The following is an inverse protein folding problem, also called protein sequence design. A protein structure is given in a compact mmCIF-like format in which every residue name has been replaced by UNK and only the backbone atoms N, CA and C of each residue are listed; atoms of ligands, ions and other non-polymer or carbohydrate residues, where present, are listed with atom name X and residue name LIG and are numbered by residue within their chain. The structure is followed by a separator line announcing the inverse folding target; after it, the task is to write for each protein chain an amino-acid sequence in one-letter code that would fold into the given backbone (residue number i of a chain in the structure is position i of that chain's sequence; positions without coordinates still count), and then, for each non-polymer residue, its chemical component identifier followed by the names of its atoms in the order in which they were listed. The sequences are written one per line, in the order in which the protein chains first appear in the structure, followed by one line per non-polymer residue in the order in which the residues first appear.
data_IF_350643843138
#
_entry.id   IF_350643843138
#
_cell.length_a   1.000
_cell.length_b   1.000
_cell.length_c   1.000
_cell.angle_alpha   90.00
_cell.angle_beta   90.00
_cell.angle_gamma   90.00
#
_symmetry.space_group_name_H-M   'P 1'
#
loop_
_entity.id
_entity.type
_entity.pdbx_description
1 polymer ?
#
# COMPACT_ATOMS: atom_id res chain seq x y z
N UNK A 1 45.92 69.61 17.96
CA UNK A 1 44.96 69.23 16.25
C UNK A 1 44.68 67.57 16.68
N UNK A 2 43.23 67.44 17.42
CA UNK A 2 42.73 66.05 17.72
C UNK A 2 41.34 65.67 16.55
N UNK A 3 41.76 64.77 15.94
CA UNK A 3 40.87 64.31 14.90
C UNK A 3 40.35 63.19 15.40
N UNK A 4 38.80 63.46 15.51
CA UNK A 4 37.68 62.49 15.94
C UNK A 4 37.52 61.84 14.79
N UNK A 5 37.53 60.31 15.22
CA UNK A 5 36.85 59.08 14.33
C UNK A 5 35.32 58.94 15.13
N UNK A 6 34.66 58.84 14.05
CA UNK A 6 32.96 58.91 14.71
C UNK A 6 32.77 57.23 13.95
N UNK A 7 33.27 56.57 14.95
CA UNK A 7 32.45 54.70 14.28
C UNK A 7 30.57 55.02 14.37
N UNK A 8 30.30 54.66 12.84
CA UNK A 8 29.25 54.24 12.82
C UNK A 8 28.78 53.00 13.20
N UNK A 9 27.84 52.52 14.02
CA UNK A 9 27.44 50.95 14.63
C UNK A 9 25.98 51.07 13.74
N UNK A 10 26.60 49.95 12.71
CA UNK A 10 25.16 49.81 12.09
C UNK A 10 24.28 48.60 12.97
N UNK A 11 23.10 48.52 12.98
CA UNK A 11 22.14 47.43 13.96
C UNK A 11 21.77 47.17 12.53
N UNK A 12 22.18 45.94 12.50
CA UNK A 12 21.90 44.17 12.21
C UNK A 12 20.42 43.68 12.68
N UNK A 13 19.18 44.52 12.30
CA UNK A 13 18.00 44.13 12.79
C UNK A 13 17.68 42.69 11.63
N UNK A 14 18.23 41.44 12.43
CA UNK A 14 17.60 40.24 12.11
C UNK A 14 16.63 40.18 12.25
N UNK A 15 15.36 39.81 10.59
CA UNK A 15 14.09 39.89 11.06
C UNK A 15 14.11 37.94 11.23
N UNK A 16 13.41 37.79 12.70
CA UNK A 16 13.20 36.74 12.79
C UNK A 16 11.48 36.01 12.43
N UNK A 17 11.99 35.47 11.17
CA UNK A 17 10.18 34.69 10.53
C UNK A 17 10.30 33.62 11.31
N UNK A 18 8.94 33.71 11.73
CA UNK A 18 8.41 32.73 12.70
C UNK A 18 8.09 31.68 12.03
N UNK A 19 9.00 30.53 12.45
CA UNK A 19 9.27 28.87 12.27
C UNK A 19 7.46 28.81 12.48
N UNK A 20 6.74 28.44 11.32
CA UNK A 20 5.23 28.21 11.55
C UNK A 20 5.64 26.74 11.82
N UNK A 21 5.78 26.03 12.85
CA UNK A 21 5.86 24.74 13.24
C UNK A 21 4.57 24.06 12.81
N UNK A 22 4.31 23.49 11.90
CA UNK A 22 3.09 23.03 11.08
C UNK A 22 2.96 22.12 12.08
N UNK A 23 2.26 22.10 13.32
CA UNK A 23 1.57 21.20 14.28
C UNK A 23 1.31 19.93 13.83
N UNK A 24 1.95 19.34 13.76
CA UNK A 24 1.13 17.41 13.21
C UNK A 24 -0.21 17.58 14.23
N UNK A 25 -1.59 17.30 13.43
CA UNK A 25 -3.06 17.38 13.93
C UNK A 25 -2.34 15.76 14.50
N UNK A 26 -2.43 16.07 15.81
CA UNK A 26 -2.72 14.55 17.16
C UNK A 26 -4.09 14.50 17.25
N UNK A 27 -4.28 13.19 16.32
CA UNK A 27 -5.69 12.18 16.60
C UNK A 27 -5.29 11.50 17.82
N UNK A 28 -6.15 12.24 19.20
CA UNK A 28 -5.65 11.49 20.21
C UNK A 28 -6.72 10.14 20.31
N UNK A 29 -6.12 8.81 21.17
CA UNK A 29 -6.79 8.21 20.96
C UNK A 29 -7.93 8.10 22.28
N UNK A 30 -8.84 6.87 21.90
CA UNK A 30 -10.02 7.26 23.13
C UNK A 30 -9.92 6.65 24.31
N UNK A 31 -10.12 7.83 25.21
CA UNK A 31 -9.88 7.12 26.78
C UNK A 31 -10.26 6.56 27.28
N UNK A 32 -10.02 5.78 28.27
CA UNK A 32 -10.27 4.27 28.34
C UNK A 32 -11.91 4.64 29.73
N UNK A 33 -12.44 4.18 29.53
CA UNK A 33 -13.89 4.56 30.20
C UNK A 33 -14.77 4.90 29.39
N UNK A 34 -14.59 5.62 28.29
CA UNK A 34 -15.26 6.49 27.46
C UNK A 34 -16.32 5.43 26.85
N UNK A 35 -17.63 5.59 25.97
CA UNK A 35 -18.40 5.08 25.64
C UNK A 35 -17.99 4.95 24.45
N UNK A 36 -18.63 3.56 23.41
CA UNK A 36 -18.05 3.23 21.88
C UNK A 36 -18.81 4.78 21.47
N UNK A 37 -17.74 5.32 20.55
CA UNK A 37 -18.05 5.82 19.07
C UNK A 37 -19.35 5.78 17.83
N UNK A 38 -20.74 5.96 17.80
CA UNK A 38 -21.33 5.68 16.94
C UNK A 38 -20.85 5.66 15.63
N UNK A 39 -21.18 4.45 14.94
CA UNK A 39 -20.92 4.01 12.93
C UNK A 39 -21.82 4.04 12.76
N UNK A 40 -21.71 3.90 11.34
CA UNK A 40 -22.69 3.35 10.17
C UNK A 40 -22.19 3.57 9.18
N UNK A 41 -21.22 2.60 8.68
CA UNK A 41 -20.14 1.99 7.52
C UNK A 41 -20.43 1.46 7.16
N UNK A 42 -20.48 1.34 5.52
CA UNK A 42 -20.63 0.34 4.60
C UNK A 42 -19.50 -0.96 4.90
N UNK A 43 -19.83 -2.25 4.44
CA UNK A 43 -18.87 -3.25 4.69
C UNK A 43 -18.20 -4.24 3.32
N UNK A 44 -17.50 -5.00 3.66
CA UNK A 44 -17.28 -5.70 2.24
C UNK A 44 -18.25 -6.53 1.76
N UNK A 45 -19.58 -7.14 2.48
CA UNK A 45 -20.63 -7.54 2.25
C UNK A 45 -21.44 -7.08 1.72
N UNK A 46 -20.87 -5.87 1.35
CA UNK A 46 -22.66 -4.29 0.57
C UNK A 46 -23.52 -4.00 1.91
N UNK A 47 -23.41 -4.32 2.68
CA UNK A 47 -24.29 -3.80 3.87
C UNK A 47 -23.54 -2.66 4.81
N UNK A 48 -24.77 -1.73 5.52
CA UNK A 48 -24.30 -1.17 5.90
C UNK A 48 -24.57 -1.45 7.65
N UNK A 49 -23.04 -1.72 8.37
CA UNK A 49 -23.24 -2.01 9.73
C UNK A 49 -23.03 -0.72 10.90
N UNK A 50 -23.99 -0.93 11.53
CA UNK A 50 -24.28 0.29 12.95
C UNK A 50 -23.84 -0.33 14.04
N UNK A 51 -23.02 0.51 15.01
CA UNK A 51 -23.07 -0.06 16.38
C UNK A 51 -23.87 -0.46 17.17
N UNK A 52 -25.63 -0.40 16.89
CA UNK A 52 -26.29 -0.74 17.21
C UNK A 52 -26.64 -2.51 17.06
N UNK A 53 -26.19 -2.77 15.68
CA UNK A 53 -26.39 -4.06 15.39
C UNK A 53 -25.68 -5.41 15.96
N UNK A 54 -24.22 -4.82 16.59
CA UNK A 54 -23.97 -5.68 17.68
C UNK A 54 -24.50 -5.19 19.23
N UNK A 55 -25.95 -5.09 19.80
CA UNK A 55 -25.84 -4.30 20.50
C UNK A 55 -26.23 -5.29 21.67
N UNK A 56 -26.62 -6.63 21.08
CA UNK A 56 -26.79 -7.75 22.49
C UNK A 56 -25.60 -8.38 22.69
N UNK A 57 -24.19 -7.92 22.18
CA UNK A 57 -22.93 -8.97 22.46
C UNK A 57 -22.53 -8.32 23.83
N UNK A 58 -22.10 -9.59 24.67
CA UNK A 58 -21.26 -8.66 26.00
C UNK A 58 -19.95 -8.00 25.92
N UNK A 59 -19.00 -8.38 24.99
CA UNK A 59 -18.14 -7.99 24.62
C UNK A 59 -17.93 -7.27 23.24
N UNK A 60 -17.49 -6.25 23.26
CA UNK A 60 -17.05 -5.66 21.34
C UNK A 60 -15.84 -5.33 21.05
N UNK A 61 -15.64 -5.98 20.18
CA UNK A 61 -14.17 -5.93 19.76
C UNK A 61 -13.96 -4.92 18.87
N UNK A 62 -13.62 -3.58 18.21
CA UNK A 62 -13.18 -3.57 17.40
C UNK A 62 -11.51 -3.24 16.80
N UNK A 63 -10.94 -3.71 15.75
CA UNK A 63 -9.60 -3.53 15.47
C UNK A 63 -9.59 -2.62 14.04
N UNK A 64 -8.94 -1.22 14.33
CA UNK A 64 -8.55 -1.10 13.05
C UNK A 64 -7.78 -1.22 12.43
N UNK A 65 -7.67 -1.97 11.35
CA UNK A 65 -6.44 -2.16 10.41
C UNK A 65 -6.60 -1.63 8.81
N UNK A 66 -5.82 -2.45 8.09
CA UNK A 66 -5.50 -1.94 6.77
C UNK A 66 -5.10 -2.97 5.95
N UNK A 67 -5.13 -2.78 4.27
CA UNK A 67 -4.98 -4.20 3.28
C UNK A 67 -3.36 -3.63 3.16
N UNK A 68 -3.07 -2.58 3.01
CA UNK A 68 -1.52 -2.07 1.96
C UNK A 68 -0.64 -2.58 3.64
N UNK A 69 -0.60 -2.42 4.78
CA UNK A 69 0.32 -2.30 5.93
C UNK A 69 0.75 -4.05 5.94
N UNK A 70 2.40 -4.51 5.60
CA UNK A 70 2.65 -5.65 6.21
C UNK A 70 2.62 -6.24 7.23
N UNK A 71 2.51 -5.53 8.21
CA UNK A 71 2.20 -5.96 9.82
C UNK A 71 1.24 -6.01 10.12
N UNK A 72 -0.18 -5.17 9.36
CA UNK A 72 -1.51 -5.79 9.53
C UNK A 72 -1.88 -7.18 8.88
N UNK A 73 -1.18 -7.12 8.07
CA UNK A 73 -1.85 -8.14 6.74
C UNK A 73 -0.98 -9.58 7.90
N UNK A 74 -0.26 -9.57 9.00
CA UNK A 74 0.34 -11.05 9.49
C UNK A 74 -1.08 -11.14 10.41
N UNK A 75 -1.42 -10.00 10.77
CA UNK A 75 -2.48 -10.04 11.79
C UNK A 75 -3.82 -10.68 11.20
N UNK A 76 -4.54 -10.64 10.31
CA UNK A 76 -5.12 -11.24 9.15
C UNK A 76 -5.87 -12.87 9.53
N UNK A 77 -4.86 -13.43 9.73
CA UNK A 77 -5.29 -14.58 10.26
C UNK A 77 -5.67 -14.91 11.47
N UNK A 78 -5.20 -14.08 12.82
CA UNK A 78 -4.98 -14.35 13.87
C UNK A 78 -6.49 -13.68 14.81
N UNK A 79 -7.01 -12.54 13.17
CA UNK A 79 -8.20 -11.79 13.91
C UNK A 79 -9.24 -12.74 13.27
N UNK A 80 -8.95 -13.34 12.40
CA UNK A 80 -10.03 -14.41 11.78
C UNK A 80 -10.25 -15.79 12.40
N UNK A 81 -9.05 -16.14 13.05
CA UNK A 81 -8.94 -17.27 14.53
C UNK A 81 -10.05 -16.73 15.35
N UNK A 82 -9.51 -15.45 15.87
CA UNK A 82 -10.44 -14.84 17.31
C UNK A 82 -11.77 -14.56 17.02
N UNK A 83 -11.80 -14.01 15.57
CA UNK A 83 -13.29 -13.70 15.19
C UNK A 83 -14.54 -15.12 15.10
N UNK A 84 -13.72 -16.46 14.44
CA UNK A 84 -14.35 -17.68 14.87
C UNK A 84 -14.35 -18.26 16.00
N UNK A 85 -13.26 -17.89 17.01
CA UNK A 85 -13.13 -18.50 18.29
C UNK A 85 -14.54 -18.00 19.68
N UNK A 86 -14.71 -16.90 18.92
CA UNK A 86 -15.70 -15.84 20.11
C UNK A 86 -16.95 -15.46 19.29
N UNK A 87 -17.56 -16.02 18.06
CA UNK A 87 -18.53 -15.09 17.55
C UNK A 87 -19.95 -16.35 18.24
N UNK A 88 -19.81 -17.35 18.95
CA UNK A 88 -20.93 -17.36 19.77
C UNK A 88 -20.50 -17.90 21.11
N UNK A 89 -19.79 -17.18 21.56
CA UNK A 89 -19.55 -16.73 23.13
C UNK A 89 -19.84 -15.54 23.42
N UNK A 90 -21.17 -14.45 22.85
CA UNK A 90 -21.21 -13.40 23.39
C UNK A 90 -20.38 -12.35 22.89
N UNK A 91 -19.52 -12.81 22.08
CA UNK A 91 -18.44 -11.31 21.53
C UNK A 91 -18.43 -10.92 20.15
N UNK A 92 -18.78 -9.91 19.68
CA UNK A 92 -18.84 -9.10 18.32
C UNK A 92 -17.39 -8.67 17.84
N UNK A 93 -16.56 -9.08 16.72
CA UNK A 93 -15.38 -8.50 16.32
C UNK A 93 -15.77 -8.57 15.30
N UNK A 94 -15.38 -6.84 14.96
CA UNK A 94 -15.83 -5.70 13.90
C UNK A 94 -14.12 -5.19 13.37
N UNK A 95 -13.89 -5.54 11.97
CA UNK A 95 -12.39 -4.76 11.70
C UNK A 95 -12.83 -3.44 10.78
N UNK A 96 -12.45 -2.11 10.94
CA UNK A 96 -12.42 -1.21 10.46
C UNK A 96 -11.33 -0.72 9.65
N UNK A 97 -11.67 -0.49 8.67
CA UNK A 97 -10.17 0.43 7.48
C UNK A 97 -10.18 1.47 7.55
N UNK A 98 -9.54 1.87 8.03
CA UNK A 98 -9.47 3.79 8.77
C UNK A 98 -8.52 4.54 7.93
N UNK A 99 -7.46 4.02 6.91
CA UNK A 99 -6.76 4.93 5.91
C UNK A 99 -7.34 5.60 5.03
N UNK A 100 -7.08 6.75 4.77
CA UNK A 100 -7.55 7.37 3.52
C UNK A 100 -6.59 7.37 2.41
N UNK A 101 -7.27 6.28 1.67
CA UNK A 101 -6.75 5.97 0.46
C UNK A 101 -5.66 7.02 -0.46
N UNK A 102 -6.02 8.15 -0.36
CA UNK A 102 -5.54 9.27 -0.89
C UNK A 102 -4.40 10.05 -0.08
N UNK A 103 -4.03 9.32 1.15
CA UNK A 103 -2.71 9.68 2.04
C UNK A 103 -1.99 8.46 1.88
N UNK A 104 -1.85 7.40 1.26
CA UNK A 104 -1.11 6.45 0.75
C UNK A 104 -0.07 6.97 -0.34
N UNK A 105 1.06 7.23 -0.37
CA UNK A 105 2.19 6.91 -1.22
C UNK A 105 1.65 5.77 -2.19
N UNK A 106 2.41 5.41 -3.02
CA UNK A 106 1.92 4.34 -3.97
C UNK A 106 3.19 3.17 -3.58
N UNK A 107 4.77 4.11 -3.04
CA UNK A 107 5.42 3.21 -2.68
C UNK A 107 4.89 2.84 -1.75
N UNK A 108 4.57 3.02 -0.89
CA UNK A 108 3.72 2.19 0.23
C UNK A 108 3.00 1.18 -0.09
N UNK A 109 2.81 1.06 -0.92
CA UNK A 109 1.85 -0.25 -1.35
C UNK A 109 2.79 -1.69 -1.71
N UNK A 110 4.37 -1.47 -1.39
CA UNK A 110 5.40 -2.65 -1.91
C UNK A 110 5.09 -3.90 -1.28
N UNK A 111 3.96 -4.25 -0.52
CA UNK A 111 3.68 -5.05 0.66
C UNK A 111 2.43 -5.80 0.18
N UNK A 112 1.42 -5.25 -1.15
CA UNK A 112 0.21 -5.51 -1.23
C UNK A 112 0.24 -5.74 -2.77
N UNK A 113 -0.95 -6.33 -2.80
CA UNK A 113 -1.44 -6.37 -4.52
C UNK A 113 -2.57 -5.66 -4.62
N UNK A 114 -3.14 -5.12 -3.53
CA UNK A 114 -4.09 -3.87 -3.34
C UNK A 114 -3.86 -2.92 -2.87
N UNK A 115 -4.56 -1.75 -2.71
CA UNK A 115 -4.86 -0.31 -2.09
C UNK A 115 -5.49 -0.56 -0.89
N UNK A 116 -6.23 0.38 -0.07
CA UNK A 116 -7.42 0.37 1.20
C UNK A 116 -8.18 1.60 0.63
N UNK A 117 -8.80 0.74 -0.72
CA UNK A 117 -10.32 1.10 -0.91
C UNK A 117 -11.11 0.32 -0.75
N UNK A 118 -12.71 0.53 -0.65
CA UNK A 118 -13.62 -0.46 -0.37
C UNK A 118 -13.38 -1.82 -1.41
N UNK A 119 -13.16 -1.06 -2.53
CA UNK A 119 -13.09 -2.23 -3.55
C UNK A 119 -11.66 -3.57 -3.78
N UNK A 120 -10.83 -2.57 -2.94
CA UNK A 120 -9.98 -3.07 -2.98
C UNK A 120 -10.03 -4.27 -1.58
N UNK A 121 -10.33 -4.17 -0.56
CA UNK A 121 -11.15 -4.83 0.87
C UNK A 121 -11.98 -5.57 0.02
N UNK A 122 -13.04 -5.69 -0.67
CA UNK A 122 -13.50 -6.96 -1.09
C UNK A 122 -12.60 -7.98 -2.02
N UNK A 123 -11.94 -7.30 -2.53
CA UNK A 123 -10.77 -8.06 -3.27
C UNK A 123 -10.06 -9.05 -2.23
N UNK A 124 -9.23 -8.43 -1.59
CA UNK A 124 -8.59 -9.09 -0.33
C UNK A 124 -9.29 -9.80 0.61
N UNK A 125 -10.24 -9.36 0.99
CA UNK A 125 -11.50 -10.41 1.73
C UNK A 125 -11.95 -11.70 0.96
N UNK A 126 -11.82 -11.60 -0.11
CA UNK A 126 -12.06 -12.96 -1.50
C UNK A 126 -10.76 -13.79 -1.20
N UNK A 127 -9.54 -13.13 -1.30
CA UNK A 127 -8.18 -13.86 -1.57
C UNK A 127 -7.79 -14.00 -0.20
N UNK A 128 -7.99 -13.38 0.68
CA UNK A 128 -8.06 -14.33 2.03
C UNK A 128 -8.65 -15.07 2.77
N UNK A 129 -9.87 -15.35 2.41
CA UNK A 129 -10.89 -15.89 2.80
C UNK A 129 -11.36 -15.47 4.31
N UNK A 130 -11.24 -14.08 4.27
CA UNK A 130 -11.72 -13.61 5.29
C UNK A 130 -13.09 -12.90 5.44
N UNK A 131 -13.38 -13.88 6.92
CA UNK A 131 -15.51 -13.66 7.44
C UNK A 131 -15.75 -13.10 8.44
N UNK A 132 -15.00 -11.99 8.74
CA UNK A 132 -15.50 -10.99 10.21
C UNK A 132 -16.06 -10.22 9.65
N UNK A 133 -16.86 -8.96 9.59
CA UNK A 133 -17.43 -8.12 9.26
C UNK A 133 -16.00 -6.94 9.33
N UNK A 134 -15.83 -6.64 8.04
CA UNK A 134 -15.12 -5.77 7.89
C UNK A 134 -15.12 -4.37 7.13
N UNK A 135 -15.34 -2.84 7.53
CA UNK A 135 -15.82 -1.98 7.25
C UNK A 135 -14.92 -0.83 6.78
N UNK A 136 -15.67 -0.22 6.21
CA UNK A 136 -14.88 1.06 5.34
C UNK A 136 -14.54 2.54 6.18
N UNK A 137 -14.06 3.11 6.53
CA UNK A 137 -14.02 4.44 6.63
C UNK A 137 -13.49 5.70 6.31
N UNK A 138 -12.14 5.00 5.16
CA UNK A 138 -11.58 5.64 4.88
C UNK A 138 -11.77 7.11 4.05
N UNK A 139 -13.08 7.17 3.36
CA UNK A 139 -13.59 8.21 2.44
C UNK A 139 -13.74 9.54 3.14
N UNK A 140 -14.44 9.39 4.96
CA UNK A 140 -14.54 10.56 6.16
C UNK A 140 -13.61 10.56 6.70
N UNK A 141 -13.11 9.20 7.48
CA UNK A 141 -12.49 9.03 8.46
C UNK A 141 -13.31 9.45 9.95
N UNK A 142 -14.32 9.75 9.51
CA UNK A 142 -15.44 10.30 10.80
C UNK A 142 -14.83 9.15 12.21
N UNK A 143 -15.64 8.13 12.14
CA UNK A 143 -15.28 7.01 13.09
C UNK A 143 -13.96 6.85 13.42
N UNK A 144 -12.76 7.11 12.61
CA UNK A 144 -11.79 6.64 12.66
C UNK A 144 -11.02 7.80 13.22
N UNK A 145 -11.20 9.41 12.96
CA UNK A 145 -11.27 9.87 14.24
C UNK A 145 -11.63 10.15 15.68
N UNK A 146 -13.13 9.72 15.41
CA UNK A 146 -13.74 9.40 16.98
C UNK A 146 -12.68 8.11 18.14
N UNK A 147 -12.03 7.63 17.31
CA UNK A 147 -11.30 6.27 18.28
C UNK A 147 -10.24 6.86 18.39
N UNK A 148 -9.33 7.71 17.09
CA UNK A 148 -8.00 7.97 17.35
C UNK A 148 -6.61 6.62 17.41
N UNK A 149 -6.66 5.89 16.01
CA UNK A 149 -6.01 4.89 16.06
C UNK A 149 -4.47 5.42 16.04
N UNK A 150 -3.48 5.03 16.23
CA UNK A 150 -2.29 5.37 16.13
C UNK A 150 -1.57 4.62 14.99
N UNK A 151 -1.56 3.16 14.96
CA UNK A 151 -1.31 2.06 13.86
C UNK A 151 -2.55 1.43 13.67
N UNK A 152 -2.00 0.26 12.50
CA UNK A 152 -2.75 -1.01 12.42
C UNK A 152 -1.66 -2.13 12.25
N UNK A 153 -2.23 -3.45 12.93
CA UNK A 153 -3.81 -3.23 13.36
C UNK A 153 -3.37 -2.28 15.08
N UNK A 154 -4.76 -1.66 15.22
CA UNK A 154 -5.09 -1.30 16.83
C UNK A 154 -6.19 -1.81 17.71
N UNK A 155 -6.40 -2.11 18.58
CA UNK A 155 -7.74 -2.90 18.74
C UNK A 155 -7.89 -2.28 20.10
N UNK A 156 -9.53 -2.20 20.18
CA UNK A 156 -10.30 -1.24 21.07
C UNK A 156 -11.31 -2.58 21.90
N UNK A 157 -11.18 -2.78 22.83
CA UNK A 157 -12.54 -3.27 23.57
C UNK A 157 -13.67 -3.25 24.09
N UNK A 158 -14.68 -2.91 24.30
CA UNK A 158 -15.53 -2.70 24.72
C UNK A 158 -16.64 -3.86 25.99
N UNK A 159 -16.91 -3.55 26.98
CA UNK A 159 -18.01 -4.33 27.74
C UNK A 159 -19.25 -4.04 27.62
N UNK A 160 -20.46 -5.30 28.23
CA UNK A 160 -21.51 -4.86 27.17
C UNK A 160 -22.39 -3.73 27.97
N UNK A 161 -21.74 -2.50 28.19
CA UNK A 161 -22.50 -1.46 28.55
C UNK A 161 -21.59 -0.08 27.66
N UNK A 162 -20.68 -0.48 26.70
CA UNK A 162 -20.22 -0.39 25.49
C UNK A 162 -18.85 0.82 26.07
N UNK A 163 -18.83 0.45 27.42
CA UNK A 163 -17.40 1.18 28.05
C UNK A 163 -16.25 0.57 27.86
N UNK A 164 -15.06 1.85 26.61
CA UNK A 164 -13.57 1.34 26.85
C UNK A 164 -13.23 0.59 27.88
N UNK A 165 -12.28 -0.73 27.66
CA UNK A 165 -11.52 -1.55 29.14
C UNK A 165 -10.51 -2.24 28.56
N UNK A 166 -10.10 -2.12 27.15
CA UNK A 166 -8.91 -2.16 26.88
C UNK A 166 -9.04 -1.46 25.22
N UNK A 167 -7.48 -0.99 25.18
CA UNK A 167 -6.62 -0.28 24.01
C UNK A 167 -5.46 -0.56 23.92
N UNK A 168 -4.87 -0.85 22.62
CA UNK A 168 -3.28 -1.64 22.34
C UNK A 168 -3.39 -2.32 21.63
N UNK A 169 -2.23 -3.08 21.63
CA UNK A 169 -2.10 -4.06 20.70
C UNK A 169 -2.68 -5.27 20.35
N UNK A 170 -2.60 -6.12 19.16
CA UNK A 170 -3.53 -7.08 19.18
C UNK A 170 -2.89 -8.27 20.36
N UNK A 171 -1.53 -8.94 20.06
CA UNK A 171 -0.38 -8.94 21.08
C UNK A 171 1.05 -9.21 20.98
N UNK A 172 1.98 -9.47 21.84
CA UNK A 172 3.15 -8.94 21.78
C UNK A 172 4.25 -9.10 21.01
N UNK A 173 3.39 -9.77 19.66
CA UNK A 173 4.60 -9.94 18.82
C UNK A 173 3.62 -9.69 17.43
N UNK A 174 4.01 -9.73 16.09
CA UNK A 174 3.75 -9.55 15.04
C UNK A 174 4.53 -10.96 14.17
N UNK A 175 5.22 -11.59 14.45
CA UNK A 175 5.95 -12.97 14.55
C UNK A 175 5.15 -13.88 15.38
N UNK A 176 4.21 -14.84 14.76
CA UNK A 176 3.16 -15.35 15.34
C UNK A 176 3.86 -16.60 16.44
N UNK A 177 5.16 -17.17 16.49
CA UNK A 177 6.40 -17.73 16.65
C UNK A 177 6.97 -16.78 17.98
N UNK A 178 6.96 -16.07 17.99
CA UNK A 178 7.30 -14.98 19.17
C UNK A 178 6.48 -14.34 20.11
N UNK A 179 4.83 -15.07 19.94
CA UNK A 179 4.08 -14.24 20.60
C UNK A 179 4.10 -14.72 22.43
N UNK A 180 4.33 -14.42 23.00
CA UNK A 180 4.15 -15.00 24.40
C UNK A 180 3.23 -14.36 25.47
N UNK A 181 2.33 -13.53 24.70
CA UNK A 181 1.68 -12.90 25.57
C UNK A 181 0.23 -12.02 24.56
N UNK A 182 -1.18 -12.71 24.87
CA UNK A 182 -2.20 -12.63 23.98
C UNK A 182 -3.32 -11.81 24.57
N UNK A 183 -2.97 -10.36 24.52
CA UNK A 183 -2.88 -9.02 25.50
C UNK A 183 -4.62 -8.78 24.94
N UNK A 184 -5.17 -8.90 23.76
CA UNK A 184 -6.71 -9.10 23.19
C UNK A 184 -7.55 -9.96 23.65
N UNK A 185 -6.63 -11.02 23.73
CA UNK A 185 -7.69 -12.37 23.93
C UNK A 185 -7.73 -12.65 25.64
N UNK A 186 -6.74 -12.17 26.17
CA UNK A 186 -6.61 -12.19 27.48
C UNK A 186 -7.83 -10.79 28.11
N UNK A 187 -8.22 -9.58 27.62
CA UNK A 187 -8.72 -8.60 27.95
C UNK A 187 -10.53 -9.42 27.85
N UNK A 188 -10.66 -10.28 26.61
CA UNK A 188 -11.87 -10.59 26.02
C UNK A 188 -12.56 -11.65 27.48
N UNK A 189 -11.59 -12.16 27.97
CA UNK A 189 -11.79 -13.77 28.60
C UNK A 189 -11.82 -13.18 30.10
N UNK A 190 -11.32 -12.09 30.38
CA UNK A 190 -11.49 -11.18 31.93
C UNK A 190 -13.16 -10.81 31.51
N UNK A 191 -13.70 -10.11 30.86
CA UNK A 191 -14.32 -9.72 30.57
C UNK A 191 -15.99 -10.31 30.62
N UNK A 192 -15.64 -11.41 29.78
CA UNK A 192 -16.35 -12.32 29.72
C UNK A 192 -16.90 -13.11 31.12
N UNK A 193 -15.47 -13.60 32.21
CA UNK A 193 -15.55 -13.98 33.14
C UNK A 193 -16.37 -13.27 34.56
N UNK A 194 -16.81 -11.65 33.89
CA UNK A 194 -16.85 -10.81 34.38
C UNK A 194 -15.85 -9.89 35.50
N UNK A 195 -14.38 -10.08 35.47
CA UNK A 195 -13.62 -9.98 35.77
C UNK A 195 -13.38 -8.29 35.17
N UNK A 196 -12.53 -7.20 36.27
CA UNK A 196 -11.87 -6.33 35.73
C UNK A 196 -10.35 -6.37 34.89
N UNK A 197 -10.57 -5.96 33.38
CA UNK A 197 -9.52 -6.28 32.76
C UNK A 197 -8.14 -5.84 33.17
N UNK A 198 -6.93 -6.75 33.99
CA UNK A 198 -5.77 -6.65 34.50
C UNK A 198 -4.91 -5.44 33.70
N UNK A 199 -5.11 -5.52 32.61
CA UNK A 199 -3.93 -4.88 31.37
C UNK A 199 -4.72 -4.12 30.31
N UNK A 200 -5.29 -2.80 30.98
CA UNK A 200 -6.24 -2.34 29.98
C UNK A 200 -4.94 -0.99 28.88
N UNK A 201 -4.35 -1.43 29.09
CA UNK A 201 -3.36 -0.27 27.86
C UNK A 201 -2.23 -0.96 27.43
N UNK A 202 -2.12 -1.13 26.10
CA UNK A 202 -0.40 -1.84 25.38
C UNK A 202 -0.12 -0.47 24.87
N UNK A 203 0.99 -0.41 24.26
CA UNK A 203 1.97 0.27 23.11
C UNK A 203 1.61 -0.32 22.19
N UNK A 204 0.61 0.17 20.80
CA UNK A 204 0.60 -0.53 19.24
C UNK A 204 2.13 -0.34 18.95
N UNK A 205 2.19 -1.11 18.05
CA UNK A 205 2.97 -1.49 16.61
C UNK A 205 2.71 -1.69 15.28
N UNK A 206 2.81 -1.10 14.19
CA UNK A 206 2.43 -1.39 12.81
C UNK A 206 3.07 0.11 12.06
N UNK A 207 2.11 0.14 11.01
CA UNK A 207 2.59 1.39 10.30
C UNK A 207 1.16 1.90 10.23
N UNK A 208 1.49 3.55 10.84
CA UNK A 208 0.83 4.53 10.77
C UNK A 208 0.02 5.10 10.59
N UNK A 209 -1.60 4.82 10.86
CA UNK A 209 -2.80 5.05 10.41
C UNK A 209 -2.61 6.34 9.25
N UNK A 210 -3.64 6.64 8.19
CA UNK A 210 -2.78 7.27 6.63
C UNK A 210 -3.98 8.36 6.46
N UNK A 211 -3.40 9.07 7.85
CA UNK A 211 -4.63 10.50 7.68
C UNK A 211 -4.93 11.00 6.45
N UNK A 212 -6.12 11.64 6.20
CA UNK A 212 -6.51 12.64 5.30
C UNK A 212 -5.46 14.13 4.93
N UNK A 213 -4.73 14.05 6.67
CA UNK A 213 -3.81 15.75 5.89
C UNK A 213 -2.62 15.15 5.32
N UNK A 214 -1.99 13.82 5.30
CA UNK A 214 -1.09 13.40 4.69
C UNK A 214 -1.36 13.73 2.95
N UNK A 215 -2.75 13.51 2.70
CA UNK A 215 -2.86 13.83 0.82
C UNK A 215 -1.81 15.25 0.48
N UNK A 216 -1.37 16.30 1.45
CA UNK A 216 -0.29 17.30 0.52
C UNK A 216 0.93 16.44 0.29
N UNK A 217 1.51 15.58 0.92
CA UNK A 217 2.24 15.16 0.74
C UNK A 217 2.70 14.24 -0.60
N UNK A 218 1.52 13.35 -0.27
CA UNK A 218 1.32 12.50 -1.29
C UNK A 218 0.59 13.47 -2.62
N UNK A 219 0.62 15.22 -2.43
CA UNK A 219 0.58 15.57 -3.93
C UNK A 219 1.61 16.17 -4.28
N UNK A 220 2.89 16.10 -3.34
CA UNK A 220 4.33 16.35 -3.60
C UNK A 220 4.85 15.46 -4.16
N UNK A 221 4.58 14.56 -3.64
CA UNK A 221 5.13 12.86 -4.08
C UNK A 221 5.17 12.93 -5.93
N UNK A 222 3.29 12.90 -5.78
CA UNK A 222 2.97 13.05 -7.59
C UNK A 222 3.86 13.85 -8.49
N UNK A 223 3.98 15.29 -7.76
CA UNK A 223 4.35 16.41 -8.64
C UNK A 223 6.00 16.31 -9.44
N UNK A 224 6.43 15.32 -7.76
CA UNK A 224 7.79 15.07 -7.84
C UNK A 224 8.15 14.14 -9.09
N UNK A 225 7.21 13.02 -9.16
CA UNK A 225 7.07 11.80 -10.63
C UNK A 225 6.53 12.39 -11.29
N UNK A 226 5.96 13.53 -11.61
CA UNK A 226 5.35 14.13 -13.30
C UNK A 226 6.25 14.89 -13.88
N UNK A 227 7.24 15.64 -12.56
CA UNK A 227 8.31 16.20 -13.35
C UNK A 227 9.84 14.94 -13.58
N UNK A 228 9.68 14.51 -13.67
CA UNK A 228 11.03 12.94 -13.80
C UNK A 228 10.88 13.12 -15.45
N UNK A 229 12.15 13.71 -16.03
CA UNK A 229 11.88 13.23 -17.85
C UNK A 229 11.68 11.87 -18.41
N UNK A 230 10.86 11.86 -19.17
CA UNK A 230 10.21 10.75 -20.40
C UNK A 230 10.95 11.00 -21.45
N UNK A 231 12.22 9.93 -21.10
CA UNK A 231 12.36 9.64 -22.99
C UNK A 231 11.73 8.26 -23.61
N UNK A 232 12.30 8.18 -24.63
CA UNK A 232 11.98 6.99 -25.63
C UNK A 232 13.37 7.00 -26.64
N UNK A 233 14.19 5.62 -26.26
CA UNK A 233 15.23 5.11 -27.21
C UNK A 233 14.43 4.22 -28.14
N UNK A 234 15.74 3.67 -29.24
CA UNK A 234 15.37 3.09 -30.15
C UNK A 234 15.77 1.52 -29.65
N UNK A 235 15.31 0.72 -30.04
CA UNK A 235 15.91 -0.85 -29.78
C UNK A 235 15.79 -1.77 -30.79
N UNK A 236 17.08 -2.27 -31.05
CA UNK A 236 17.65 -3.73 -32.17
C UNK A 236 17.24 -4.92 -32.05
N UNK A 237 17.51 -5.84 -32.63
CA UNK A 237 17.41 -7.64 -32.02
C UNK A 237 18.44 -7.59 -31.61
N UNK A 238 19.59 -7.31 -31.30
CA UNK A 238 21.02 -7.55 -30.34
C UNK A 238 20.50 -6.91 -29.00
N UNK A 239 19.65 -5.41 -28.71
CA UNK A 239 19.04 -5.17 -27.35
C UNK A 239 18.19 -5.88 -27.01
N UNK A 240 17.15 -6.48 -27.57
CA UNK A 240 15.89 -7.08 -27.42
C UNK A 240 16.32 -8.67 -27.13
N UNK A 241 17.70 -9.43 -27.57
CA UNK A 241 18.12 -10.58 -26.90
C UNK A 241 18.80 -9.96 -25.78
N UNK A 242 19.51 -8.89 -25.48
CA UNK A 242 19.97 -8.78 -23.92
C UNK A 242 18.89 -8.71 -23.18
N UNK A 243 17.83 -7.80 -23.04
CA UNK A 243 16.77 -7.82 -22.69
C UNK A 243 16.27 -9.11 -22.33
N UNK A 244 16.15 -9.89 -22.68
CA UNK A 244 15.59 -11.44 -22.93
C UNK A 244 16.20 -11.91 -21.80
N UNK A 245 17.67 -11.69 -22.10
CA UNK A 245 18.56 -12.93 -21.19
C UNK A 245 18.82 -12.29 -19.69
N UNK A 246 18.22 -11.18 -19.38
CA UNK A 246 18.03 -10.36 -18.44
C UNK A 246 19.24 -10.91 -17.15
N UNK A 247 20.03 -10.37 -17.66
CA UNK A 247 21.42 -11.32 -16.82
C UNK A 247 21.53 -10.78 -15.45
N UNK A 248 22.06 -11.79 -14.38
CA UNK A 248 22.19 -11.59 -13.19
C UNK A 248 21.07 -11.62 -12.53
N UNK A 249 21.02 -10.63 -11.10
CA UNK A 249 19.90 -10.87 -10.26
C UNK A 249 18.53 -10.27 -10.50
N UNK A 250 18.21 -9.36 -11.84
CA UNK A 250 17.33 -8.29 -12.11
C UNK A 250 15.41 -8.67 -12.23
N UNK A 251 14.69 -8.13 -11.96
CA UNK A 251 13.46 -8.54 -11.90
C UNK A 251 12.66 -7.54 -12.50
N UNK A 252 12.73 -8.04 -14.25
CA UNK A 252 11.93 -7.32 -15.13
C UNK A 252 10.76 -7.30 -15.42
N UNK A 253 9.56 -6.65 -15.54
CA UNK A 253 8.28 -6.82 -16.40
C UNK A 253 9.10 -6.27 -17.72
N UNK A 254 8.80 -6.47 -18.61
CA UNK A 254 8.88 -6.30 -19.63
C UNK A 254 7.04 -5.84 -20.48
N UNK A 255 6.91 -5.08 -20.89
CA UNK A 255 5.42 -4.79 -21.73
C UNK A 255 5.71 -4.52 -22.71
N UNK A 256 5.29 -5.06 -24.34
CA UNK A 256 5.30 -4.64 -25.77
C UNK A 256 4.41 -4.49 -26.12
N UNK A 257 4.09 -3.00 -26.74
CA UNK A 257 2.85 -2.29 -26.81
C UNK A 257 2.51 -1.47 -27.78
N UNK A 258 1.76 -0.70 -28.18
CA UNK A 258 1.38 0.50 -29.43
C UNK A 258 0.78 1.44 -29.03
N UNK A 259 0.89 2.55 -29.39
CA UNK A 259 -0.33 3.71 -29.51
C UNK A 259 -1.76 3.90 -30.23
N UNK A 260 -1.84 2.56 -31.02
CA UNK A 260 -3.22 2.24 -31.82
C UNK A 260 -3.43 0.68 -31.10
N UNK A 261 -3.05 0.33 -30.26
CA UNK A 261 -3.40 -1.07 -29.91
C UNK A 261 -4.36 -0.71 -28.11
N UNK A 262 -5.80 -0.21 -28.55
CA UNK A 262 -6.74 0.33 -27.13
C UNK A 262 -6.42 -0.68 -26.35
N UNK A 263 -5.97 -2.31 -25.62
CA UNK A 263 -5.87 -2.83 -24.79
C UNK A 263 -4.93 -2.51 -24.01
N UNK A 264 -3.84 -2.26 -24.78
CA UNK A 264 -2.28 -1.80 -24.21
C UNK A 264 -2.58 -0.33 -23.94
N UNK A 265 -3.22 0.30 -24.52
CA UNK A 265 -3.38 1.84 -24.07
C UNK A 265 -4.32 1.57 -22.68
N UNK A 266 -5.47 0.96 -22.46
CA UNK A 266 -5.73 0.88 -21.67
C UNK A 266 -5.56 0.13 -20.33
N UNK A 267 -4.17 -0.49 -19.84
CA UNK A 267 -3.69 -1.44 -19.00
C UNK A 267 -2.42 -0.64 -18.59
N UNK A 268 -2.08 0.33 -19.71
CA UNK A 268 -0.87 1.21 -19.80
C UNK A 268 -0.13 1.43 -17.63
N UNK A 269 -1.06 2.67 -17.58
CA UNK A 269 -1.42 3.00 -16.01
C UNK A 269 -1.21 2.25 -15.18
N UNK A 270 -2.36 0.97 -15.11
CA UNK A 270 -1.57 -0.40 -14.20
C UNK A 270 -0.71 -0.79 -14.54
N UNK A 271 0.04 -0.98 -15.15
CA UNK A 271 1.51 -1.51 -15.20
C UNK A 271 1.96 -0.59 -14.64
N UNK A 272 2.28 0.75 -15.02
CA UNK A 272 3.21 2.29 -14.43
C UNK A 272 3.01 2.00 -13.00
N UNK A 273 1.80 1.95 -12.38
CA UNK A 273 1.43 1.79 -11.14
C UNK A 273 1.77 0.73 -10.75
N UNK A 274 2.09 -0.73 -11.36
CA UNK A 274 2.26 -1.59 -10.67
C UNK A 274 4.33 -1.60 -10.43
N UNK A 275 4.84 -1.10 -11.09
CA UNK A 275 6.22 -0.41 -11.43
C UNK A 275 6.34 0.18 -10.29
N UNK A 276 5.56 1.04 -10.14
CA UNK A 276 5.56 2.50 -8.96
C UNK A 276 5.44 1.57 -7.55
N UNK A 277 4.77 0.45 -7.20
CA UNK A 277 4.60 0.76 -6.07
C UNK A 277 5.65 -1.00 -5.83
N UNK A 278 6.91 -1.35 -6.71
CA UNK A 278 7.36 -2.41 -6.64
C UNK A 278 8.94 -2.02 -6.77
N UNK A 279 9.55 -0.75 -7.51
CA UNK A 279 10.56 -0.65 -8.00
C UNK A 279 11.94 -0.32 -6.88
N UNK A 280 10.88 -0.32 -5.71
CA UNK A 280 11.83 -0.11 -4.07
C UNK A 280 12.14 -1.52 -3.62
N UNK A 281 11.59 -2.58 -4.14
CA UNK A 281 11.74 -4.26 -4.19
C UNK A 281 13.15 -4.66 -5.17
N UNK A 282 13.22 -3.68 -6.39
CA UNK A 282 14.45 -3.81 -6.97
C UNK A 282 13.48 -4.33 -8.73
N UNK A 283 11.94 -3.85 -9.05
CA UNK A 283 11.33 -4.51 -9.99
C UNK A 283 11.82 -3.43 -10.81
N UNK A 284 12.14 -3.58 -11.91
CA UNK A 284 12.57 -2.59 -13.37
C UNK A 284 11.30 -2.56 -13.99
N UNK A 285 10.62 -1.78 -15.02
CA UNK A 285 9.93 -1.77 -15.97
C UNK A 285 10.58 -1.35 -17.01
N UNK A 286 10.86 -2.52 -18.27
CA UNK A 286 10.78 -1.94 -19.58
C UNK A 286 9.89 -1.89 -20.80
N UNK A 287 9.14 -0.52 -21.21
CA UNK A 287 7.90 -0.66 -22.12
C UNK A 287 8.79 -0.66 -23.77
N UNK A 288 8.38 -1.64 -24.17
CA UNK A 288 8.71 -1.38 -25.61
C UNK A 288 7.83 -1.46 -26.94
N UNK A 289 7.63 -0.17 -27.32
CA UNK A 289 6.76 0.31 -27.92
C UNK A 289 6.92 -0.32 -29.81
N UNK A 290 6.37 -1.12 -29.90
CA UNK A 290 5.84 -2.01 -31.66
C UNK A 290 5.76 -0.93 -32.85
N UNK A 291 5.62 0.33 -32.77
CA UNK A 291 5.07 1.76 -33.30
C UNK A 291 6.23 1.81 -34.38
N UNK A 292 6.15 1.90 -36.18
CA UNK A 292 7.22 1.90 -36.52
C UNK A 292 7.84 3.62 -36.16
N UNK A 293 9.24 3.25 -36.32
CA UNK A 293 10.12 4.08 -35.86
C UNK A 293 9.94 5.52 -36.29
N UNK A 294 9.13 5.88 -37.13
CA UNK A 294 8.63 7.22 -37.79
C UNK A 294 7.41 7.71 -36.94
N UNK A 295 6.86 7.29 -36.06
CA UNK A 295 6.09 7.43 -34.91
C UNK A 295 6.58 7.38 -33.50
N UNK A 296 7.49 7.68 -33.38
CA UNK A 296 8.56 8.15 -32.43
C UNK A 296 8.04 9.18 -31.71
N UNK A 297 7.61 10.45 -32.17
CA UNK A 297 7.20 11.85 -31.56
C UNK A 297 5.81 11.24 -30.96
N UNK A 298 4.89 10.47 -31.82
CA UNK A 298 3.76 10.40 -31.21
C UNK A 298 3.73 9.56 -29.83
N UNK A 299 4.78 8.14 -30.23
CA UNK A 299 5.24 7.18 -28.77
C UNK A 299 5.34 8.12 -27.75
N UNK A 300 6.41 8.98 -28.02
CA UNK A 300 7.36 10.16 -26.56
C UNK A 300 5.89 10.81 -26.24
N UNK A 301 4.96 11.14 -27.14
CA UNK A 301 3.84 12.54 -26.50
C UNK A 301 2.70 11.47 -25.74
N UNK A 302 2.78 10.34 -25.73
CA UNK A 302 1.65 9.46 -25.07
C UNK A 302 2.61 9.05 -23.68
N UNK A 303 4.00 8.77 -23.96
CA UNK A 303 4.87 8.42 -22.94
C UNK A 303 4.44 9.39 -21.81
N UNK A 304 5.00 10.70 -22.40
CA UNK A 304 5.00 12.07 -21.40
C UNK A 304 3.38 12.58 -20.97
N UNK A 305 2.17 12.01 -21.01
CA UNK A 305 0.90 12.20 -21.22
C UNK A 305 0.97 11.10 -19.96
N UNK A 306 1.25 9.82 -19.93
CA UNK A 306 0.92 8.73 -18.85
C UNK A 306 2.02 9.14 -17.95
N UNK A 307 3.01 9.82 -17.91
CA UNK A 307 4.16 10.13 -17.00
C UNK A 307 5.03 8.70 -16.94
N UNK A 308 5.30 8.20 -17.84
CA UNK A 308 6.18 7.12 -17.71
C UNK A 308 7.25 6.90 -17.58
N UNK A 309 7.55 6.62 -16.60
CA UNK A 309 9.26 7.03 -15.89
C UNK A 309 9.92 5.98 -15.69
N UNK A 310 9.69 4.66 -16.64
CA UNK A 310 9.71 3.16 -16.66
C UNK A 310 11.20 3.81 -17.84
N UNK A 311 11.92 3.11 -18.22
CA UNK A 311 12.78 2.42 -19.28
C UNK A 311 11.66 2.37 -20.27
N UNK A 312 11.48 3.36 -21.56
CA UNK A 312 10.96 3.17 -22.43
C UNK A 312 11.26 3.12 -23.84
N UNK A 313 11.36 1.91 -24.51
CA UNK A 313 12.03 1.60 -25.80
C UNK A 313 10.86 1.47 -27.11
N UNK A 314 11.49 2.10 -28.14
CA UNK A 314 10.68 1.92 -29.28
C UNK A 314 11.48 1.05 -30.58
N UNK A 315 10.79 -0.30 -31.17
CA UNK A 315 11.60 -0.83 -32.21
C UNK A 315 12.03 -0.19 -33.12
N UNK A 316 13.36 -0.26 -33.82
CA UNK A 316 14.25 0.55 -34.42
C UNK A 316 14.08 -0.19 -36.32
N UNK A 317 13.18 -0.92 -36.54
CA UNK A 317 12.77 -1.35 -37.66
C UNK A 317 11.32 -1.58 -37.62
N UNK A 318 10.70 -1.38 -39.12
CA UNK A 318 9.15 -1.79 -39.66
C UNK A 318 9.33 -3.42 -39.53
N UNK A 319 10.75 -3.84 -39.34
CA UNK A 319 10.70 -5.78 -39.78
C UNK A 319 10.59 -5.98 -38.01
N UNK A 320 9.31 -5.81 -37.59
CA UNK A 320 8.54 -6.30 -36.18
C UNK A 320 8.79 -7.76 -36.11
N UNK A 321 8.36 -8.70 -37.15
CA UNK A 321 8.29 -10.03 -36.91
C UNK A 321 9.67 -10.87 -36.75
N UNK A 322 10.78 -9.88 -37.09
CA UNK A 322 12.53 -10.49 -36.80
C UNK A 322 12.92 -9.97 -35.90
N UNK A 323 12.41 -8.78 -35.11
CA UNK A 323 12.50 -8.04 -33.88
C UNK A 323 12.32 -8.71 -32.84
N UNK A 324 10.91 -9.08 -32.89
CA UNK A 324 10.06 -9.93 -31.90
C UNK A 324 10.16 -11.65 -31.70
N UNK A 325 10.87 -12.10 -32.96
CA UNK A 325 11.31 -13.32 -32.55
C UNK A 325 13.03 -13.21 -31.84
N UNK A 326 13.47 -12.23 -31.81
CA UNK A 326 14.85 -11.84 -31.23
C UNK A 326 14.49 -11.94 -30.12
N UNK A 327 13.37 -11.62 -29.44
CA UNK A 327 13.44 -11.00 -27.81
C UNK A 327 12.74 -12.87 -27.47
N UNK A 328 11.50 -13.24 -27.99
CA UNK A 328 11.11 -14.48 -27.83
C UNK A 328 10.36 -15.33 -29.42
N UNK A 329 10.97 -15.96 -29.76
CA UNK A 329 10.78 -16.78 -30.93
C UNK A 329 9.50 -17.58 -30.63
N UNK A 330 8.42 -17.78 -29.90
CA UNK A 330 7.16 -18.25 -29.30
C UNK A 330 5.98 -17.15 -29.58
N UNK A 331 6.49 -15.97 -29.65
CA UNK A 331 5.38 -15.06 -29.63
C UNK A 331 4.95 -14.68 -31.27
N UNK A 332 4.08 -14.68 -31.51
CA UNK A 332 3.39 -14.51 -32.28
C UNK A 332 2.84 -12.67 -32.74
N UNK A 333 3.12 -11.66 -32.87
CA UNK A 333 3.77 -10.55 -32.98
C UNK A 333 2.22 -9.78 -32.57
N UNK A 334 1.82 -10.27 -31.56
CA UNK A 334 0.67 -9.59 -30.92
C UNK A 334 0.55 -8.90 -30.12
N UNK A 335 0.04 -7.88 -29.27
CA UNK A 335 0.26 -7.12 -28.79
C UNK A 335 -1.26 -6.74 -28.06
N UNK A 336 -1.24 -6.53 -26.55
CA UNK A 336 -0.26 -6.47 -25.61
C UNK A 336 0.10 -7.96 -25.45
N UNK A 337 1.75 -7.73 -24.98
CA UNK A 337 2.54 -8.83 -24.56
C UNK A 337 3.28 -8.79 -23.21
N UNK A 338 3.01 -9.02 -22.33
CA UNK A 338 3.97 -8.69 -20.80
C UNK A 338 3.72 -9.91 -20.55
N UNK A 339 5.55 -9.77 -20.12
CA UNK A 339 6.41 -10.50 -19.70
C UNK A 339 7.32 -10.33 -18.04
N UNK A 340 7.43 -11.17 -16.99
CA UNK A 340 8.15 -10.88 -16.08
C UNK A 340 9.09 -12.07 -15.61
N UNK A 341 10.57 -11.25 -15.72
CA UNK A 341 11.67 -12.14 -16.26
C UNK A 341 12.27 -12.03 -14.82
N UNK A 342 12.10 -13.11 -14.18
CA UNK A 342 13.47 -13.29 -13.44
C UNK A 342 14.55 -13.34 -13.66
N UNK A 343 16.06 -13.53 -12.09
CA UNK A 343 17.63 -13.52 -12.27
C UNK A 343 17.30 -14.60 -13.96
N UNK A 344 18.70 -14.30 -14.39
CA UNK A 344 19.05 -14.84 -15.75
C UNK A 344 18.10 -15.33 -16.64
N UNK A 345 16.75 -14.46 -17.12
CA UNK A 345 16.04 -14.94 -17.83
C UNK A 345 14.85 -15.53 -17.88
N UNK A 346 14.49 -16.07 -16.37
CA UNK A 346 13.55 -17.13 -16.03
C UNK A 346 12.28 -16.42 -16.40
N UNK A 347 11.92 -17.02 -16.63
CA UNK A 347 10.09 -15.75 -16.85
C UNK A 347 9.29 -16.73 -15.74
N UNK A 348 9.16 -15.46 -15.22
CA UNK A 348 8.10 -15.94 -13.53
C UNK A 348 6.66 -15.66 -14.12
N UNK A 349 6.11 -14.63 -14.94
CA UNK A 349 4.92 -14.10 -15.34
C UNK A 349 4.59 -14.31 -17.08
N UNK A 350 3.93 -14.54 -17.74
CA UNK A 350 3.75 -14.59 -19.25
C UNK A 350 2.33 -14.13 -19.47
N UNK A 351 2.01 -13.31 -20.62
CA UNK A 351 0.61 -12.93 -21.30
C UNK A 351 1.14 -12.56 -22.53
N UNK A 352 -0.42 -12.96 -23.53
CA UNK A 352 -0.42 -12.36 -24.63
C UNK A 352 -1.72 -11.71 -24.38
N UNK A 353 -2.33 -10.92 -24.53
CA UNK A 353 -3.30 -10.10 -24.30
C UNK A 353 -3.25 -9.59 -23.32
N UNK A 354 -4.50 -8.53 -22.71
CA UNK A 354 -4.39 -8.02 -21.17
C UNK A 354 -4.01 -8.20 -20.60
N UNK A 355 -3.06 -7.96 -19.32
CA UNK A 355 -2.58 -8.28 -18.00
C UNK A 355 -3.45 -8.63 -16.62
N UNK A 356 -3.66 -9.69 -16.60
CA UNK A 356 -3.93 -9.55 -14.98
C UNK A 356 -3.09 -9.42 -13.97
N UNK A 357 -3.63 -7.51 -14.21
CA UNK A 357 -2.26 -7.15 -13.17
C UNK A 357 -2.53 -7.98 -11.60
N UNK A 358 -3.88 -8.16 -10.87
CA UNK A 358 -3.97 -8.72 -9.28
C UNK A 358 -2.40 -9.84 -9.49
N UNK A 359 -2.82 -11.05 -10.28
CA UNK A 359 -2.32 -12.13 -10.61
C UNK A 359 -0.64 -11.95 -11.24
N UNK A 360 -0.44 -10.31 -11.66
CA UNK A 360 1.17 -9.75 -11.75
C UNK A 360 1.17 -9.59 -10.72
N UNK A 361 0.77 -8.87 -10.03
CA UNK A 361 1.30 -7.94 -8.27
C UNK A 361 1.63 -9.33 -7.50
N UNK A 362 0.73 -10.37 -7.44
CA UNK A 362 0.87 -11.41 -6.83
C UNK A 362 2.16 -12.49 -6.92
N UNK A 363 2.31 -12.42 -8.23
CA UNK A 363 3.70 -12.94 -8.65
C UNK A 363 4.92 -12.11 -8.20
N UNK A 364 4.95 -11.36 -8.72
CA UNK A 364 5.88 -10.03 -8.20
C UNK A 364 6.20 -10.44 -6.62
N UNK A 365 4.83 -10.41 -6.00
CA UNK A 365 4.96 -10.11 -4.42
C UNK A 365 5.63 -11.53 -3.78
N UNK A 366 5.74 -12.76 -4.43
CA UNK A 366 6.04 -14.41 -3.95
C UNK A 366 7.40 -14.03 -4.60
N UNK A 367 7.61 -13.64 -5.63
CA UNK A 367 9.12 -13.88 -6.32
C UNK A 367 10.37 -12.37 -5.87
N UNK A 368 10.03 -11.61 -6.11
CA UNK A 368 11.05 -10.23 -5.56
C UNK A 368 11.01 -10.09 -4.16
N UNK A 369 12.33 -10.04 -3.78
CA UNK A 369 12.71 -10.17 -2.22
C UNK A 369 12.28 -8.35 -2.10
N UNK A 370 11.39 -8.38 -0.82
CA UNK A 370 11.38 -7.07 -0.16
C UNK A 370 12.85 -6.75 -0.21
N UNK A 371 12.98 -5.32 -0.12
CA UNK A 371 14.15 -4.78 -0.21
C UNK A 371 13.83 -3.39 1.02
N UNK A 372 12.44 -3.07 1.97
CA UNK A 372 12.11 -2.91 3.17
C UNK A 372 13.21 -3.44 4.23
N UNK A 373 13.96 -2.71 4.69
CA UNK A 373 15.11 -3.58 5.51
C UNK A 373 14.17 -3.80 6.92
N UNK A 374 13.40 -2.59 7.49
CA UNK A 374 12.46 -3.03 8.35
C UNK A 374 11.90 -4.36 8.71
N UNK A 375 11.47 -4.85 7.79
CA UNK A 375 10.41 -6.04 7.48
C UNK A 375 10.96 -7.43 7.96
N UNK A 376 11.71 -7.86 6.82
CA UNK A 376 12.49 -8.97 6.75
C UNK A 376 13.70 -8.70 7.40
N UNK A 377 14.88 -8.39 7.19
CA UNK A 377 16.05 -8.03 7.69
C UNK A 377 16.07 -7.36 9.27
N UNK A 378 15.21 -6.42 9.64
CA UNK A 378 15.11 -6.13 10.78
C UNK A 378 14.71 -7.20 11.64
N UNK A 379 13.86 -7.67 11.34
CA UNK A 379 13.11 -8.87 12.22
C UNK A 379 13.81 -10.26 12.00
N UNK A 380 14.28 -10.43 11.19
CA UNK A 380 15.18 -12.10 11.08
C UNK A 380 16.54 -12.06 11.58
N UNK A 381 16.87 -10.87 11.81
CA UNK A 381 17.95 -10.94 13.48
C UNK A 381 17.95 -10.72 14.78
N UNK A 382 16.80 -10.89 15.16
CA UNK A 382 16.43 -10.74 16.28
C UNK A 382 15.92 -11.88 17.13
#
# INVERSE_FOLDING_TARGET
MRKLFSVALLSLMALAAPLIARGQTRHPVLPLGSKAPGFALPGVDGTIHKLSDYATARVLVIVFSCDHCPIAQMYESRIEQLYEEYKNRGVAVVVIEGNDPGATVIDELDSSDVGDTLADMKIRVRYRHLHYPYLYDGDTQAVTRAYGPQATPHVFIFDQNRRLRYEGRFDNSYRIEKVTTRDAQNAIDELLAGEPVRVAHTAVFGCSTKWAEKKALVAEYNEKLDATPVTVSMIGAAGLRKLRANAGDNYTLVDFWATWCSSCVAEFADLQDTYRMYSDRGLNLVTVSVNSPDEKPGVLNFLQKHHATSENLLLDSDDTATLQAAFDPTWQSAVPYTILLGPNGRILYKTLGSADILQLRRTILAAVPSAYIGFNKYWEGQ
#
